data_IF_640283041975
#
_entry.id   IF_640283041975
#
_cell.length_a   1.000
_cell.length_b   1.000
_cell.length_c   1.000
_cell.angle_alpha   90.00
_cell.angle_beta   90.00
_cell.angle_gamma   90.00
#
_symmetry.space_group_name_H-M   'P 1'
#
loop_
_entity.id
_entity.type
_entity.pdbx_description
1 polymer ?
#
# COMPACT_ATOMS: atom_id res chain seq x y z
N UNK A 1 -22.15 0.13 13.73
CA UNK A 1 -22.63 -0.01 12.31
C UNK A 1 -21.30 0.00 11.57
N UNK A 2 -21.52 -0.99 10.83
CA UNK A 2 -20.28 -0.88 9.72
C UNK A 2 -20.27 0.04 8.40
N UNK A 3 -19.53 1.07 8.07
CA UNK A 3 -19.65 1.65 6.96
C UNK A 3 -20.36 0.66 5.40
N UNK A 4 -20.85 1.07 4.82
CA UNK A 4 -21.26 0.00 3.24
C UNK A 4 -19.84 -0.04 2.98
N UNK A 5 -19.64 -1.35 2.06
CA UNK A 5 -18.53 -1.06 1.43
C UNK A 5 -17.95 -0.09 -0.17
N UNK A 6 -19.67 0.54 -0.32
CA UNK A 6 -19.23 1.52 -1.07
C UNK A 6 -18.55 3.19 -0.61
N UNK A 7 -18.85 3.04 0.98
CA UNK A 7 -18.58 4.34 1.79
C UNK A 7 -16.75 4.06 2.23
N UNK A 8 -15.92 3.29 2.39
CA UNK A 8 -14.99 2.58 3.25
C UNK A 8 -13.47 3.17 2.23
N UNK A 9 -13.07 3.89 2.43
CA UNK A 9 -11.31 3.77 2.50
C UNK A 9 -10.95 3.09 1.43
N UNK A 10 -10.21 2.48 0.79
CA UNK A 10 -9.31 1.50 0.14
C UNK A 10 -8.05 1.05 0.45
N UNK A 11 -7.09 -0.15 1.01
CA UNK A 11 -6.35 -0.37 1.72
C UNK A 11 -5.29 -0.91 0.30
N UNK A 12 -4.55 0.10 0.16
CA UNK A 12 -3.28 -0.30 -0.51
C UNK A 12 -1.83 -0.99 0.45
N UNK A 13 -1.47 -1.69 -0.45
CA UNK A 13 -0.33 -2.67 -0.07
C UNK A 13 0.98 -2.64 -1.14
N UNK A 14 1.93 -1.76 -1.09
CA UNK A 14 2.91 -1.90 -1.83
C UNK A 14 4.26 -2.45 -1.06
N UNK A 15 4.70 -2.64 -1.80
CA UNK A 15 6.04 -4.07 -1.43
C UNK A 15 7.08 -4.16 -2.23
N UNK A 16 8.26 -4.12 -1.89
CA UNK A 16 9.39 -4.71 -2.62
C UNK A 16 10.28 -5.31 -2.28
N UNK A 17 11.58 -5.82 -2.91
CA UNK A 17 12.59 -6.28 -2.55
C UNK A 17 13.79 -5.22 -2.04
N UNK A 18 14.25 -5.28 -1.15
CA UNK A 18 15.75 -3.51 -0.75
C UNK A 18 16.37 -3.32 -1.91
N UNK A 19 16.09 -2.20 -2.17
CA UNK A 19 17.25 -1.99 -2.97
C UNK A 19 16.60 -1.35 -4.28
N UNK A 20 15.13 -1.83 -4.99
CA UNK A 20 14.15 -1.34 -5.58
C UNK A 20 14.04 -0.62 -6.13
N UNK A 21 14.26 1.30 -5.08
CA UNK A 21 13.60 2.30 -5.14
C UNK A 21 12.63 2.45 -4.73
N UNK A 22 11.80 1.59 -3.97
CA UNK A 22 9.96 1.64 -3.15
C UNK A 22 10.27 3.57 -3.05
N UNK A 23 11.05 3.75 -1.71
CA UNK A 23 10.58 5.41 -1.26
C UNK A 23 10.60 6.05 -2.60
N UNK A 24 11.82 6.33 -3.27
CA UNK A 24 12.43 7.46 -3.92
C UNK A 24 10.98 7.16 -5.34
N UNK A 25 10.31 6.12 -5.60
CA UNK A 25 9.03 6.41 -6.58
C UNK A 25 7.80 6.54 -5.34
N UNK A 26 7.55 6.23 -4.41
CA UNK A 26 6.87 7.32 -3.81
C UNK A 26 6.87 8.21 -3.59
N UNK A 27 8.09 8.99 -2.67
CA UNK A 27 8.43 10.85 -3.45
C UNK A 27 7.84 11.37 -4.17
N UNK A 28 8.23 10.40 -5.41
CA UNK A 28 8.34 11.21 -6.80
C UNK A 28 6.65 10.90 -7.07
N UNK A 29 6.00 10.28 -6.72
CA UNK A 29 4.49 10.17 -6.73
C UNK A 29 3.96 11.27 -6.07
N UNK A 30 4.30 10.98 -4.91
CA UNK A 30 3.92 12.49 -4.01
C UNK A 30 3.99 13.78 -4.62
N UNK A 31 5.18 14.20 -5.29
CA UNK A 31 5.87 15.34 -6.07
C UNK A 31 4.73 15.76 -6.70
N UNK A 32 4.31 14.67 -7.79
CA UNK A 32 3.75 14.92 -8.98
C UNK A 32 2.14 15.05 -8.75
N UNK A 33 1.58 15.17 -7.37
CA UNK A 33 0.70 15.64 -7.03
C UNK A 33 -0.63 14.42 -6.63
N UNK A 34 -0.07 13.41 -6.52
CA UNK A 34 -0.63 12.15 -5.54
C UNK A 34 -0.90 12.77 -4.32
N UNK A 35 0.16 13.75 -3.76
CA UNK A 35 0.19 13.74 -1.97
C UNK A 35 -1.08 14.66 -2.00
N UNK A 36 -1.52 15.24 -2.87
CA UNK A 36 -2.81 16.65 -2.49
C UNK A 36 -3.85 15.68 -2.76
N UNK A 37 -3.95 14.54 -3.11
CA UNK A 37 -5.40 13.65 -3.10
C UNK A 37 -5.86 13.86 -2.15
N UNK A 38 -7.41 14.41 -1.60
CA UNK A 38 -8.16 13.99 -0.83
C UNK A 38 -8.41 13.33 0.06
N UNK A 39 -8.26 12.95 1.20
CA UNK A 39 -8.69 11.50 1.68
C UNK A 39 -7.61 10.28 1.00
N UNK A 40 -6.35 10.74 0.96
CA UNK A 40 -5.25 9.84 0.70
C UNK A 40 -4.50 10.20 1.42
N UNK A 41 -3.76 8.92 2.48
CA UNK A 41 -2.59 9.01 3.12
C UNK A 41 -1.49 7.71 3.05
N UNK A 42 -0.32 8.01 3.59
CA UNK A 42 0.40 6.91 4.25
C UNK A 42 0.25 6.67 5.95
N UNK A 43 0.31 5.20 6.08
CA UNK A 43 0.47 4.71 7.14
C UNK A 43 1.61 5.20 7.87
N UNK A 44 1.87 5.20 8.81
CA UNK A 44 3.11 5.61 9.25
C UNK A 44 3.35 4.43 10.51
N UNK A 45 4.08 3.44 10.31
CA UNK A 45 4.57 1.97 10.90
C UNK A 45 5.30 2.43 12.39
N UNK A 46 5.09 1.63 13.32
CA UNK A 46 5.84 1.53 14.26
C UNK A 46 7.45 0.48 14.07
N UNK A 47 8.06 1.04 14.81
CA UNK A 47 9.74 -0.08 15.06
C UNK A 47 10.33 0.11 16.38
N UNK A 48 10.99 -0.50 16.22
CA UNK A 48 12.11 -0.85 17.74
C UNK A 48 13.69 -0.47 17.60
N UNK A 49 13.42 -0.21 16.54
CA UNK A 49 15.17 0.53 15.67
C UNK A 49 14.76 2.36 16.31
N UNK A 50 15.85 2.68 16.57
CA UNK A 50 16.35 3.63 16.94
C UNK A 50 16.45 4.57 15.46
N UNK A 51 15.38 6.40 15.86
CA UNK A 51 15.65 6.85 15.05
C UNK A 51 16.88 7.31 13.80
N UNK A 52 16.50 7.45 12.56
CA UNK A 52 18.19 7.76 12.13
C UNK A 52 18.24 9.25 12.36
N UNK A 53 18.86 10.07 11.60
CA UNK A 53 19.56 11.50 11.99
C UNK A 53 17.86 12.26 10.60
N UNK A 54 17.32 13.05 10.89
CA UNK A 54 16.48 14.02 10.41
C UNK A 54 15.10 13.36 10.77
N UNK A 55 14.92 11.78 10.87
CA UNK A 55 13.47 10.96 11.31
C UNK A 55 12.93 11.49 12.43
N UNK A 56 11.64 11.43 11.97
CA UNK A 56 10.82 12.34 13.30
C UNK A 56 9.34 11.46 13.50
N UNK A 57 9.36 11.28 15.37
CA UNK A 57 8.46 10.35 15.53
C UNK A 57 6.74 10.43 15.36
N UNK A 58 6.28 10.00 14.81
CA UNK A 58 4.56 9.86 14.44
C UNK A 58 5.02 10.23 12.81
N UNK A 59 5.79 10.87 12.17
CA UNK A 59 6.18 11.35 10.76
C UNK A 59 6.81 10.18 9.64
N UNK A 60 7.71 9.77 10.64
CA UNK A 60 8.49 8.48 9.67
C UNK A 60 8.29 7.00 9.93
N UNK A 61 8.18 7.10 11.27
CA UNK A 61 8.02 5.85 12.00
C UNK A 61 7.38 6.46 13.29
N UNK A 62 6.30 5.68 14.34
CA UNK A 62 6.25 5.71 15.67
C UNK A 62 7.40 5.08 16.05
N UNK A 63 8.82 5.33 16.74
CA UNK A 63 9.37 4.93 17.49
C UNK A 63 9.03 4.35 18.74
N UNK A 64 9.27 3.07 19.01
CA UNK A 64 8.46 2.35 20.38
C UNK A 64 9.65 1.52 20.88
N UNK A 65 9.74 1.21 21.89
CA UNK A 65 10.71 0.27 22.66
C UNK A 65 9.95 -1.31 22.86
N UNK A 66 10.44 -2.55 22.49
CA UNK A 66 10.77 -3.37 21.97
C UNK A 66 9.69 -4.07 23.37
N UNK A 67 9.79 -3.52 24.62
CA UNK A 67 8.29 -4.48 25.62
C UNK A 67 6.86 -3.66 25.07
N UNK A 68 7.10 -2.10 24.81
CA UNK A 68 6.00 -1.89 24.18
C UNK A 68 5.24 -2.70 23.29
N UNK A 69 6.43 -2.83 22.03
CA UNK A 69 5.99 -3.40 20.64
C UNK A 69 5.53 -4.90 20.23
N UNK A 70 5.91 -5.62 21.65
CA UNK A 70 5.61 -7.02 22.23
C UNK A 70 4.44 -7.07 22.71
N UNK A 71 4.13 -5.77 23.87
CA UNK A 71 2.47 -5.96 24.00
C UNK A 71 2.08 -5.72 22.64
N UNK A 72 2.01 -4.48 22.00
CA UNK A 72 1.47 -4.78 20.76
C UNK A 72 0.94 -5.72 20.41
N UNK A 73 1.78 -6.60 20.08
CA UNK A 73 1.76 -7.70 19.62
C UNK A 73 0.92 -8.81 20.21
N UNK A 74 0.75 -8.89 21.50
CA UNK A 74 0.24 -9.63 22.31
C UNK A 74 -1.50 -9.00 22.61
N UNK A 75 -1.59 -8.20 22.62
CA UNK A 75 -3.14 -7.66 22.32
C UNK A 75 -3.80 -7.69 20.67
N UNK A 76 -2.83 -8.44 19.77
CA UNK A 76 -3.86 -8.33 18.50
C UNK A 76 -3.63 -6.67 18.02
N UNK A 77 -2.68 -5.69 18.13
CA UNK A 77 -3.11 -4.11 17.53
C UNK A 77 -2.84 -4.21 16.51
N UNK A 78 -1.63 -5.11 15.79
CA UNK A 78 -1.21 -5.19 14.45
C UNK A 78 -1.81 -5.43 13.10
N UNK A 79 -2.26 -5.06 12.18
CA UNK A 79 -2.82 -5.55 10.54
C UNK A 79 -1.29 -6.75 10.48
N UNK A 80 -0.16 -6.20 10.83
CA UNK A 80 0.81 -6.72 9.79
C UNK A 80 1.97 -6.71 11.06
N UNK A 81 3.35 -7.09 11.51
CA UNK A 81 4.24 -7.18 11.98
C UNK A 81 5.62 -7.96 11.53
N UNK A 82 6.84 -7.48 11.45
CA UNK A 82 8.04 -8.49 11.04
C UNK A 82 9.15 -8.36 11.75
N UNK A 83 9.86 -8.93 12.28
CA UNK A 83 11.05 -9.04 12.84
C UNK A 83 12.21 -8.77 11.30
N UNK A 84 12.74 -7.51 10.64
CA UNK A 84 13.35 -7.22 9.95
C UNK A 84 15.14 -6.87 10.19
N UNK A 85 16.33 -7.72 10.41
CA UNK A 85 17.30 -7.51 10.39
C UNK A 85 17.59 -7.08 12.13
N UNK A 86 16.68 -7.97 12.90
CA UNK A 86 16.33 -7.94 14.37
C UNK A 86 15.95 -6.53 14.99
N UNK A 87 15.02 -5.72 14.07
CA UNK A 87 14.44 -5.06 14.59
C UNK A 87 12.74 -4.96 15.03
N UNK A 88 11.69 -5.03 15.29
CA UNK A 88 10.13 -5.22 14.36
C UNK A 88 9.63 -4.20 14.12
N UNK A 89 9.29 -4.44 13.26
CA UNK A 89 8.44 -3.34 12.54
C UNK A 89 6.71 -3.70 12.02
N UNK A 90 5.81 -2.73 12.04
CA UNK A 90 4.64 -3.16 12.13
C UNK A 90 3.91 -1.50 11.76
N UNK A 91 2.45 -2.48 11.09
CA UNK A 91 1.69 -1.18 11.01
C UNK A 91 0.31 -1.55 11.65
N UNK A 92 -0.02 -0.60 12.69
CA UNK A 92 -1.16 -0.98 14.02
C UNK A 92 -2.22 -0.40 13.12
N UNK A 93 -3.27 -1.72 13.70
CA UNK A 93 -5.13 -1.24 13.23
C UNK A 93 -5.22 0.03 13.67
N UNK A 94 -5.45 0.79 15.07
CA UNK A 94 -5.21 1.80 14.93
C UNK A 94 -5.22 2.89 14.48
N UNK A 95 -4.02 2.63 13.33
CA UNK A 95 -3.53 4.25 12.48
C UNK A 95 -4.50 3.89 11.48
N UNK A 96 -4.81 2.41 10.99
CA UNK A 96 -5.42 2.27 9.71
C UNK A 96 -7.04 1.61 9.77
N UNK A 97 -7.39 1.25 10.63
CA UNK A 97 -9.11 0.82 10.19
C UNK A 97 -9.74 2.17 10.58
N UNK A 98 -9.56 3.22 11.78
CA UNK A 98 -10.15 4.44 11.85
C UNK A 98 -10.88 5.26 10.01
N UNK A 99 -9.30 4.85 9.70
CA UNK A 99 -8.97 5.88 8.35
C UNK A 99 -10.10 5.53 6.99
N UNK A 100 -9.57 3.92 7.13
CA UNK A 100 -10.31 3.21 5.99
C UNK A 100 -12.26 3.58 6.26
N UNK A 101 -12.75 3.34 7.84
CA UNK A 101 -13.88 3.49 7.84
C UNK A 101 -14.67 5.09 7.41
N UNK A 102 -13.54 5.99 7.86
CA UNK A 102 -13.99 7.62 7.66
C UNK A 102 -13.55 7.51 5.96
N UNK A 103 -13.48 7.08 5.09
CA UNK A 103 -13.53 6.95 3.71
C UNK A 103 -12.12 7.46 3.22
N UNK A 104 -10.91 7.21 3.86
CA UNK A 104 -9.93 7.50 3.33
C UNK A 104 -9.00 6.44 2.77
N UNK A 105 -8.14 6.70 2.07
CA UNK A 105 -7.40 5.40 1.91
C UNK A 105 -5.76 5.30 1.99
N UNK A 106 -5.78 4.57 2.48
CA UNK A 106 -4.48 4.57 3.46
C UNK A 106 -3.57 3.82 2.63
N UNK A 107 -2.16 4.11 2.22
CA UNK A 107 -1.10 3.16 1.48
C UNK A 107 -0.18 2.28 2.40
N UNK A 108 0.06 1.48 2.42
CA UNK A 108 1.19 1.14 3.64
C UNK A 108 2.55 0.54 2.59
N UNK A 109 3.59 0.81 2.97
CA UNK A 109 4.70 1.15 2.73
C UNK A 109 5.88 -0.08 3.73
N UNK A 110 5.50 -1.29 3.03
CA UNK A 110 5.86 -2.17 4.04
C UNK A 110 6.62 -3.33 3.07
N UNK A 111 7.30 -4.11 4.18
CA UNK A 111 8.22 -5.40 3.64
C UNK A 111 7.00 -6.70 3.07
N UNK A 112 7.89 -7.38 2.29
CA UNK A 112 7.03 -8.67 1.90
C UNK A 112 6.62 -9.59 3.19
N UNK A 113 7.08 -10.06 4.03
CA UNK A 113 6.61 -10.62 5.12
C UNK A 113 5.23 -9.71 5.57
N UNK A 114 5.41 -8.57 6.34
CA UNK A 114 4.34 -7.60 6.21
C UNK A 114 3.14 -7.59 5.17
N UNK A 115 3.78 -7.59 3.89
CA UNK A 115 2.41 -8.22 2.99
C UNK A 115 1.86 -8.92 3.24
N UNK A 116 2.57 -9.80 3.01
CA UNK A 116 1.88 -11.36 2.90
C UNK A 116 0.90 -11.75 4.13
N UNK A 117 0.87 -10.77 5.26
CA UNK A 117 0.36 -10.91 6.34
C UNK A 117 -1.13 -10.21 5.99
N UNK A 118 -1.19 -9.07 5.05
CA UNK A 118 -2.00 -8.24 4.86
C UNK A 118 -3.12 -8.91 3.46
N UNK A 119 -2.30 -9.48 2.78
CA UNK A 119 -2.78 -9.94 1.55
C UNK A 119 -4.16 -11.54 1.88
N UNK A 120 -3.00 -12.26 3.30
CA UNK A 120 -3.79 -13.34 3.74
C UNK A 120 -5.30 -13.06 4.40
N UNK A 121 -5.07 -11.47 5.54
CA UNK A 121 -6.27 -11.43 6.25
C UNK A 121 -6.97 -10.11 5.39
N UNK A 122 -6.37 -9.81 4.72
CA UNK A 122 -7.16 -8.38 3.98
C UNK A 122 -7.70 -8.86 2.47
N UNK A 123 -8.09 -9.69 2.14
CA UNK A 123 -7.88 -10.33 0.59
C UNK A 123 -8.75 -9.14 -0.50
N UNK A 124 -9.12 -8.07 -0.06
CA UNK A 124 -9.84 -6.83 -0.52
C UNK A 124 -8.61 -5.92 -0.72
N UNK A 125 -7.50 -5.81 0.05
CA UNK A 125 -6.56 -4.55 -0.14
C UNK A 125 -6.09 -4.94 -1.71
N UNK A 126 -5.62 -3.65 -2.05
CA UNK A 126 -4.91 -3.87 -3.50
C UNK A 126 -3.30 -3.99 -3.54
N UNK A 127 -3.13 -4.61 -3.24
CA UNK A 127 -1.88 -5.18 -3.61
C UNK A 127 -0.62 -4.62 -4.26
N UNK A 128 0.61 -4.34 -4.56
CA UNK A 128 1.27 -4.36 -5.82
C UNK A 128 3.00 -3.91 -5.21
N UNK A 129 3.10 -5.11 -6.01
CA UNK A 129 4.96 -5.13 -5.85
C UNK A 129 5.42 -4.63 -6.95
N UNK A 130 6.43 -3.72 -6.13
CA UNK A 130 7.92 -3.28 -7.32
C UNK A 130 8.91 -3.97 -6.92
N UNK A 131 8.95 -4.39 -8.76
CA UNK A 131 10.14 -5.24 -9.59
C UNK A 131 11.71 -4.25 -9.50
N UNK A 132 12.43 -5.01 -9.21
CA UNK A 132 14.19 -4.63 -9.72
C UNK A 132 13.52 -4.39 -11.41
N UNK A 133 14.19 -3.85 -12.06
CA UNK A 133 14.56 -4.31 -13.67
C UNK A 133 15.69 -5.82 -13.99
N UNK A 134 16.49 -6.00 -13.40
CA UNK A 134 17.41 -7.04 -13.40
C UNK A 134 17.72 -6.75 -11.97
N UNK A 135 18.69 -8.41 -11.81
CA UNK A 135 19.63 -8.91 -11.02
C UNK A 135 20.79 -7.68 -10.91
N UNK A 136 21.28 -7.55 -12.18
CA UNK A 136 22.15 -6.42 -12.00
C UNK A 136 21.76 -5.05 -11.61
N UNK A 137 20.65 -4.83 -11.90
CA UNK A 137 20.48 -2.88 -11.80
C UNK A 137 20.33 -2.79 -10.17
N UNK A 138 19.81 -4.39 -9.51
CA UNK A 138 19.26 -4.69 -8.10
C UNK A 138 21.10 -4.02 -7.28
N UNK A 139 21.45 -5.12 -7.73
CA UNK A 139 23.23 -4.93 -7.00
C UNK A 139 23.95 -3.76 -7.27
N UNK A 140 23.93 -2.68 -8.30
CA UNK A 140 24.06 -2.10 -8.50
C UNK A 140 23.60 -1.09 -7.78
N UNK A 141 22.53 -0.68 -7.64
CA UNK A 141 21.26 -0.10 -6.54
C UNK A 141 22.38 -0.07 -4.91
N UNK A 142 22.30 -1.06 -4.62
CA UNK A 142 22.84 -1.78 -3.71
C UNK A 142 23.98 -1.22 -3.17
N UNK A 143 25.28 -1.42 -3.75
CA UNK A 143 26.48 -1.00 -3.76
C UNK A 143 26.66 0.56 -3.94
N UNK A 144 25.96 1.26 -4.90
CA UNK A 144 25.89 2.89 -4.94
C UNK A 144 25.67 3.61 -3.31
N UNK A 145 24.79 2.96 -2.67
CA UNK A 145 24.19 3.20 -1.28
C UNK A 145 25.21 3.38 -0.40
N UNK A 146 26.62 2.88 -0.78
CA UNK A 146 27.92 3.13 0.00
C UNK A 146 28.08 2.47 1.82
N UNK A 147 26.88 2.54 2.02
CA UNK A 147 26.53 1.91 3.46
C UNK A 147 27.34 0.58 4.03
N UNK A 148 27.06 -0.16 3.30
CA UNK A 148 26.98 -1.84 3.43
C UNK A 148 28.88 -2.37 2.95
N UNK A 149 28.88 -2.95 3.65
CA UNK A 149 29.89 -3.85 3.47
C UNK A 149 30.24 -5.01 2.11
N UNK A 150 31.31 -5.30 1.52
CA UNK A 150 30.58 -6.44 0.28
C UNK A 150 29.56 -7.68 0.77
N UNK A 151 30.31 -8.36 2.10
CA UNK A 151 29.45 -9.43 2.82
C UNK A 151 28.20 -8.76 2.69
N UNK A 152 27.64 -7.89 3.68
CA UNK A 152 26.40 -7.40 3.82
C UNK A 152 25.54 -7.36 2.66
N UNK A 153 26.27 -7.12 1.09
CA UNK A 153 25.54 -6.75 0.16
C UNK A 153 25.53 -7.95 -0.90
N UNK A 154 26.14 -9.15 -0.39
CA UNK A 154 25.54 -10.10 -1.02
C UNK A 154 24.57 -10.84 -0.02
N UNK A 155 24.85 -10.88 1.25
CA UNK A 155 23.17 -11.22 2.11
C UNK A 155 22.45 -10.77 1.37
N UNK A 156 22.18 -9.44 1.13
CA UNK A 156 21.05 -8.34 1.03
C UNK A 156 20.35 -8.88 -0.46
N UNK A 157 21.56 -9.36 -1.37
CA UNK A 157 20.73 -9.48 -2.84
C UNK A 157 20.65 -11.02 -2.58
N UNK A 158 20.78 -11.66 -1.89
CA UNK A 158 20.10 -13.33 -1.51
C UNK A 158 18.71 -13.23 -1.13
N UNK A 159 18.61 -12.37 0.37
CA UNK A 159 17.23 -12.04 0.57
C UNK A 159 16.36 -11.54 -0.55
N UNK A 160 16.65 -10.40 -1.39
CA UNK A 160 16.21 -9.90 -2.67
C UNK A 160 15.51 -11.26 -3.21
N UNK A 161 16.24 -12.06 -3.67
CA UNK A 161 16.14 -12.92 -4.93
C UNK A 161 15.00 -14.17 -4.26
N UNK A 162 14.71 -14.15 -2.93
CA UNK A 162 13.70 -14.49 -1.91
C UNK A 162 12.48 -13.57 -2.30
N UNK A 163 12.48 -12.71 -1.89
CA UNK A 163 11.52 -11.83 -1.83
C UNK A 163 11.00 -11.62 -3.01
N UNK A 164 11.80 -11.48 -4.42
CA UNK A 164 10.99 -11.29 -5.86
C UNK A 164 10.25 -13.08 -5.91
N UNK A 165 10.37 -14.18 -5.57
CA UNK A 165 9.44 -14.91 -5.97
C UNK A 165 7.98 -15.20 -5.53
N UNK A 166 8.04 -14.38 -4.77
CA UNK A 166 6.55 -13.77 -3.84
C UNK A 166 5.90 -13.03 -4.70
N UNK A 167 6.58 -12.06 -5.79
CA UNK A 167 5.26 -11.06 -7.01
C UNK A 167 4.37 -12.16 -7.43
N UNK A 168 4.06 -13.03 -7.60
CA UNK A 168 2.54 -13.73 -7.97
C UNK A 168 1.52 -13.82 -6.72
N UNK A 169 2.28 -13.40 -5.73
CA UNK A 169 0.60 -13.27 -4.55
C UNK A 169 0.41 -11.80 -4.44
N UNK A 170 0.51 -11.16 -5.60
CA UNK A 170 0.40 -9.83 -5.98
C UNK A 170 -0.55 -9.31 -6.69
N UNK A 171 -1.67 -8.40 -6.73
CA UNK A 171 -2.69 -8.01 -7.67
C UNK A 171 -1.84 -7.17 -9.02
N UNK A 172 -0.73 -6.37 -8.79
CA UNK A 172 -0.09 -5.54 -9.71
C UNK A 172 1.08 -5.73 -9.23
N UNK A 173 1.69 -5.56 -10.25
CA UNK A 173 3.36 -5.91 -10.60
C UNK A 173 4.00 -4.55 -11.48
N UNK A 174 5.12 -3.75 -10.73
CA UNK A 174 5.68 -2.60 -11.21
C UNK A 174 7.18 -2.54 -11.49
N UNK A 175 7.10 -2.76 -12.92
CA UNK A 175 8.83 -2.79 -13.28
C UNK A 175 9.73 -1.56 -13.13
N UNK A 176 10.57 -0.97 -11.85
CA UNK A 176 11.24 -0.01 -11.74
C UNK A 176 12.24 0.33 -12.57
N UNK A 177 12.33 0.25 -14.01
CA UNK A 177 13.55 0.76 -14.83
C UNK A 177 13.59 1.75 -14.94
N UNK A 178 12.54 2.58 -14.89
CA UNK A 178 12.49 4.12 -14.87
C UNK A 178 11.45 5.00 -14.09
N UNK A 179 12.01 5.72 -13.54
CA UNK A 179 11.61 6.13 -12.29
C UNK A 179 9.95 6.83 -12.40
N UNK A 180 10.01 7.75 -13.27
CA UNK A 180 8.88 8.21 -13.82
C UNK A 180 7.58 7.63 -14.16
N UNK A 181 8.05 6.61 -15.08
CA UNK A 181 7.17 5.83 -15.55
C UNK A 181 6.34 4.63 -13.98
N UNK A 182 7.70 4.66 -13.20
CA UNK A 182 7.08 3.65 -12.39
C UNK A 182 6.15 4.51 -11.20
N UNK A 183 6.37 5.38 -11.61
CA UNK A 183 5.54 6.43 -10.45
C UNK A 183 4.11 6.81 -10.75
N UNK A 184 4.06 6.97 -12.54
CA UNK A 184 2.85 7.08 -13.01
C UNK A 184 2.24 5.79 -13.02
N UNK A 185 2.43 4.59 -13.17
CA UNK A 185 1.96 3.62 -13.18
C UNK A 185 1.34 3.32 -11.39
N UNK A 186 2.53 3.22 -10.79
CA UNK A 186 1.52 3.50 -9.47
C UNK A 186 0.26 4.39 -9.02
N UNK A 187 0.57 5.99 -9.64
CA UNK A 187 -0.77 7.00 -9.32
C UNK A 187 -1.69 6.12 -10.45
N UNK A 188 -1.55 5.37 -11.33
CA UNK A 188 -2.59 5.05 -12.33
C UNK A 188 -3.24 4.20 -11.55
N UNK A 189 -2.56 3.11 -10.81
CA UNK A 189 -3.52 2.04 -9.78
C UNK A 189 -4.03 2.57 -8.57
N UNK A 190 -4.02 3.84 -8.36
CA UNK A 190 -4.13 4.27 -7.26
C UNK A 190 -5.67 5.21 -7.72
N UNK A 191 -5.92 5.56 -8.49
CA UNK A 191 -6.27 6.43 -9.24
C UNK A 191 -7.60 5.58 -10.38
N UNK A 192 -7.45 4.36 -10.44
CA UNK A 192 -8.51 3.65 -11.02
C UNK A 192 -9.40 3.33 -9.70
N UNK A 193 -8.60 2.60 -8.80
CA UNK A 193 -9.66 2.22 -7.65
C UNK A 193 -10.45 3.42 -7.45
N UNK A 194 -9.80 4.38 -7.35
CA UNK A 194 -11.09 5.62 -6.73
C UNK A 194 -12.38 5.67 -8.15
N UNK A 195 -12.01 5.45 -9.33
CA UNK A 195 -12.86 6.27 -10.04
C UNK A 195 -14.05 4.65 -10.28
N UNK A 196 -13.73 3.59 -9.85
CA UNK A 196 -14.84 2.79 -9.81
C UNK A 196 -16.26 3.18 -9.22
N UNK A 197 -17.09 2.89 -9.98
CA UNK A 197 -18.75 3.09 -10.22
C UNK A 197 -19.04 3.10 -8.28
N UNK A 198 -19.09 1.92 -7.93
CA UNK A 198 -18.97 1.28 -6.53
C UNK A 198 -18.17 2.67 -5.60
N UNK A 199 -17.14 3.04 -6.03
CA UNK A 199 -16.58 4.10 -4.94
C UNK A 199 -17.11 5.76 -5.40
N UNK A 200 -17.99 5.71 -6.34
CA UNK A 200 -18.20 6.77 -6.89
C UNK A 200 -19.32 7.55 -6.33
N UNK A 201 -20.22 6.14 -6.15
CA UNK A 201 -21.81 6.45 -5.84
C UNK A 201 -21.79 7.76 -4.83
N UNK A 202 -21.44 7.99 -3.72
CA UNK A 202 -22.02 9.06 -3.15
C UNK A 202 -21.73 9.80 -3.84
N UNK A 203 -20.89 10.30 -4.94
CA UNK A 203 -20.49 12.02 -5.51
C UNK A 203 -21.68 11.72 -6.40
N UNK A 204 -21.56 10.64 -7.40
CA UNK A 204 -22.80 10.19 -8.23
C UNK A 204 -24.13 10.70 -7.90
N UNK A 205 -24.46 10.77 -6.76
CA UNK A 205 -26.20 11.16 -5.83
C UNK A 205 -25.76 12.62 -5.83
N UNK A 206 -25.09 13.26 -5.65
CA UNK A 206 -25.08 14.71 -5.25
C UNK A 206 -25.13 15.50 -6.62
N UNK A 207 -24.64 14.67 -7.89
CA UNK A 207 -24.47 15.03 -9.01
C UNK A 207 -26.02 15.24 -9.61
N UNK A 208 -26.37 13.89 -9.48
CA UNK A 208 -27.75 13.34 -10.10
C UNK A 208 -28.93 14.32 -9.35
N UNK A 209 -28.91 14.75 -8.48
CA UNK A 209 -29.61 15.20 -7.64
C UNK A 209 -29.94 16.90 -8.17
N UNK A 210 -28.88 17.64 -9.06
CA UNK A 210 -29.00 17.99 -9.71
C UNK A 210 -29.42 18.60 -11.45
N UNK A 211 -29.93 17.14 -11.62
CA UNK A 211 -30.43 16.94 -13.14
C UNK A 211 -31.84 16.37 -12.55
N UNK A 212 -32.96 16.61 -13.67
CA UNK A 212 -34.15 16.47 -13.85
C UNK A 212 -34.41 14.92 -13.34
N UNK A 213 -35.35 14.49 -13.05
CA UNK A 213 -35.59 13.00 -13.10
C UNK A 213 -35.32 11.95 -14.07
N UNK A 214 -34.25 11.55 -13.95
CA UNK A 214 -34.06 10.12 -14.62
C UNK A 214 -35.10 9.12 -14.62
N UNK A 215 -35.91 9.18 -15.68
CA UNK A 215 -36.86 7.88 -15.87
C UNK A 215 -36.19 6.69 -15.75
N UNK A 216 -37.09 5.73 -14.72
CA UNK A 216 -36.37 4.43 -14.16
C UNK A 216 -36.12 3.75 -15.23
N UNK A 217 -35.04 3.09 -15.80
CA UNK A 217 -35.28 2.31 -16.81
C UNK A 217 -36.03 1.36 -16.31
N UNK A 218 -36.62 0.79 -17.43
CA UNK A 218 -38.03 -0.07 -17.46
C UNK A 218 -37.43 -1.77 -17.34
N UNK A 219 -37.77 -2.17 -16.33
CA UNK A 219 -36.90 -3.62 -16.08
C UNK A 219 -37.59 -4.05 -17.44
N UNK A 220 -37.11 -4.95 -18.58
CA UNK A 220 -37.77 -5.48 -19.27
C UNK A 220 -38.67 -6.49 -19.07
N UNK A 221 -39.77 -5.91 -19.09
CA UNK A 221 -41.01 -7.13 -19.05
C UNK A 221 -40.44 -8.28 -20.53
N UNK A 222 -40.04 -9.12 -19.89
CA UNK A 222 -39.64 -10.39 -20.46
C UNK A 222 -40.99 -11.27 -20.58
N UNK A 223 -41.93 -10.96 -21.36
CA UNK A 223 -43.25 -11.11 -22.30
C UNK A 223 -42.95 -12.55 -22.10
N UNK A 224 -43.31 -13.79 -21.67
CA UNK A 224 -43.27 -14.83 -22.22
C UNK A 224 -44.84 -14.44 -22.73
N UNK A 225 -44.87 -15.25 -24.23
CA UNK A 225 -45.98 -15.33 -24.90
C UNK A 225 -46.00 -17.17 -25.03
N UNK A 226 -46.70 -18.09 -24.26
CA UNK A 226 -46.81 -19.09 -24.94
C UNK A 226 -47.81 -19.42 -25.98
N UNK A 227 -47.41 -20.08 -27.10
CA UNK A 227 -47.87 -20.93 -27.56
C UNK A 227 -47.76 -21.91 -27.96
#
# INVERSE_FOLDING_TARGET
MTASPANRGELFVLSAPSGTGKTTMIQRMMEDGLGELPDFVFSVSHTTRAPRRGELDGRDYHFVDQSVFERMISEDRFLEWALVHGQYKGTSRDEVLPRLEAGVDVLLDIDVQGAEQVIERHPEAVSIFIMPPSHRALERRLTERGLDEPSQIRRRLGVSVSEIACYRRYQYVIINDDLDRASQALAAIILEKRHRLARMDKKLRRVLAGFPALEPEAEGSGGGEEE
#
